data_IF_781292444061
#
_entry.id   IF_781292444061
#
_cell.length_a   1.000
_cell.length_b   1.000
_cell.length_c   1.000
_cell.angle_alpha   90.00
_cell.angle_beta   90.00
_cell.angle_gamma   90.00
#
_symmetry.space_group_name_H-M   'P 1'
#
loop_
_entity.id
_entity.type
_entity.pdbx_description
1 polymer ?
#
# COMPACT_ATOMS: atom_id res chain seq x y z
N UNK A 1 -17.34 4.15 -23.86
CA UNK A 1 -16.47 3.14 -23.60
C UNK A 1 -16.78 2.89 -21.86
N UNK A 2 -16.66 1.28 -21.91
CA UNK A 2 -16.59 0.89 -20.54
C UNK A 2 -15.97 0.17 -19.74
N UNK A 3 -15.02 -0.73 -19.07
CA UNK A 3 -14.54 -1.35 -18.68
C UNK A 3 -15.16 -2.63 -16.96
N UNK A 4 -14.75 -3.69 -17.43
CA UNK A 4 -15.37 -4.30 -15.72
C UNK A 4 -14.05 -4.89 -15.35
N UNK A 5 -13.66 -4.18 -14.33
CA UNK A 5 -12.25 -5.21 -13.20
C UNK A 5 -13.04 -6.07 -12.11
N UNK A 6 -12.39 -6.94 -12.17
CA UNK A 6 -12.91 -8.45 -12.02
C UNK A 6 -12.09 -8.50 -10.44
N UNK A 7 -12.71 -8.56 -9.17
CA UNK A 7 -12.05 -8.80 -7.69
C UNK A 7 -10.80 -7.68 -7.44
N UNK A 8 -10.93 -6.42 -7.76
CA UNK A 8 -9.68 -5.66 -7.16
C UNK A 8 -9.36 -5.97 -6.16
N UNK A 9 -7.98 -5.82 -6.13
CA UNK A 9 -7.25 -5.76 -4.83
C UNK A 9 -6.69 -4.62 -4.15
N UNK A 10 -6.21 -4.20 -3.38
CA UNK A 10 -5.61 -3.34 -2.58
C UNK A 10 -4.39 -3.88 -2.30
N UNK A 11 -3.27 -3.92 -2.41
CA UNK A 11 -2.21 -4.80 -1.96
C UNK A 11 -1.56 -4.23 -0.43
N UNK A 12 -1.67 -2.89 0.08
CA UNK A 12 -1.34 -1.71 0.70
C UNK A 12 -2.29 -0.90 1.53
N UNK A 13 -2.93 -0.83 2.20
CA UNK A 13 -4.34 -0.09 2.98
C UNK A 13 -3.89 0.63 3.62
N UNK A 14 -4.05 2.21 4.44
CA UNK A 14 -4.49 2.28 5.81
C UNK A 14 -5.91 3.17 6.04
N UNK A 15 -6.62 1.80 6.88
CA UNK A 15 -8.32 2.72 6.79
C UNK A 15 -8.29 3.38 8.71
N UNK A 16 -7.18 2.98 8.93
CA UNK A 16 -7.25 4.13 10.32
C UNK A 16 -7.93 3.18 11.65
N UNK A 17 -8.65 4.12 12.57
CA UNK A 17 -9.46 3.69 13.89
C UNK A 17 -10.58 4.57 13.90
N UNK A 18 -11.43 3.87 14.54
CA UNK A 18 -12.68 4.52 15.34
C UNK A 18 -13.13 5.43 14.12
N UNK A 19 -13.93 6.40 14.85
CA UNK A 19 -14.46 7.28 13.55
C UNK A 19 -13.62 7.74 12.48
N UNK A 20 -12.46 7.86 12.52
CA UNK A 20 -12.11 7.64 10.78
C UNK A 20 -11.95 6.68 10.21
N UNK A 21 -11.83 5.48 10.64
CA UNK A 21 -12.11 3.98 10.27
C UNK A 21 -13.54 3.75 9.61
N UNK A 22 -14.30 4.42 10.13
CA UNK A 22 -16.11 4.52 9.62
C UNK A 22 -16.00 5.21 8.43
N UNK A 23 -15.52 6.71 8.87
CA UNK A 23 -15.68 7.72 7.23
C UNK A 23 -14.64 7.61 6.17
N UNK A 24 -13.72 6.03 6.06
CA UNK A 24 -13.18 6.22 5.02
C UNK A 24 -12.85 4.52 4.37
N UNK A 25 -13.61 4.09 5.34
CA UNK A 25 -13.52 2.34 4.91
C UNK A 25 -14.10 1.92 3.70
N UNK A 26 -15.47 2.43 3.28
CA UNK A 26 -16.25 2.71 2.43
C UNK A 26 -15.63 2.55 0.81
N UNK A 27 -14.64 4.00 0.63
CA UNK A 27 -14.22 4.50 -0.10
C UNK A 27 -13.22 3.03 -0.92
N UNK A 28 -12.59 1.58 -0.22
CA UNK A 28 -11.45 0.82 -0.39
C UNK A 28 -12.76 -0.02 0.16
N UNK A 29 -13.42 -0.63 0.51
CA UNK A 29 -14.14 -1.99 0.85
C UNK A 29 -15.21 -2.26 0.03
N UNK A 30 -15.90 -1.05 -0.67
CA UNK A 30 -16.81 -1.30 -1.44
C UNK A 30 -16.37 -1.86 -3.12
N UNK A 31 -15.69 -0.87 -3.70
CA UNK A 31 -14.70 -1.63 -4.85
C UNK A 31 -13.91 -2.81 -5.00
N UNK A 32 -13.06 -2.39 -4.02
CA UNK A 32 -11.75 -3.58 -3.77
C UNK A 32 -12.59 -5.16 -3.16
N UNK A 33 -12.21 -6.32 -3.56
CA UNK A 33 -12.87 -7.26 -3.08
C UNK A 33 -11.98 -8.08 -1.92
N UNK A 34 -10.67 -7.32 -1.50
CA UNK A 34 -9.65 -7.55 -0.77
C UNK A 34 -8.89 -6.27 -0.19
N UNK A 35 -8.05 -6.28 0.78
CA UNK A 35 -7.33 -4.94 0.53
C UNK A 35 -5.95 -5.74 1.88
N UNK A 36 -4.90 -5.23 1.38
CA UNK A 36 -3.79 -6.24 2.87
C UNK A 36 -3.95 -4.50 3.90
N UNK A 37 -4.24 -4.77 4.91
CA UNK A 37 -4.31 -3.93 5.88
C UNK A 37 -3.21 -3.68 6.82
N UNK A 38 -2.45 -2.42 6.73
CA UNK A 38 -1.48 -2.05 7.58
C UNK A 38 -1.36 -1.92 9.13
N UNK A 39 -0.27 -2.38 9.48
CA UNK A 39 -0.68 -2.36 11.40
C UNK A 39 0.07 -1.61 12.25
N UNK A 40 0.59 -0.21 11.27
CA UNK A 40 0.86 0.84 12.12
C UNK A 40 0.13 1.84 12.11
N UNK A 41 -1.12 1.64 13.37
CA UNK A 41 -2.07 2.23 13.71
C UNK A 41 -1.23 2.62 15.22
N UNK A 42 -2.27 3.77 15.79
CA UNK A 42 -1.92 4.71 17.05
C UNK A 42 -1.41 3.52 18.10
N UNK A 43 -2.16 2.59 18.37
CA UNK A 43 -1.58 0.69 18.90
C UNK A 43 -1.32 0.36 17.64
N UNK A 44 -0.12 0.01 17.63
CA UNK A 44 0.83 -1.17 16.60
C UNK A 44 -0.13 -2.43 16.62
N UNK A 45 -0.17 -2.91 15.76
CA UNK A 45 -1.12 -4.41 16.21
C UNK A 45 0.61 -5.65 15.77
N UNK A 46 0.52 -5.59 16.95
CA UNK A 46 1.95 -6.64 17.12
C UNK A 46 1.88 -8.04 17.94
N UNK A 47 0.45 -8.47 17.78
CA UNK A 47 0.60 -9.63 18.17
C UNK A 47 -0.89 -10.26 17.46
N UNK A 48 -1.07 -11.80 17.64
CA UNK A 48 -2.34 -11.92 17.07
C UNK A 48 -3.36 -11.19 17.60
N UNK A 49 -4.40 -11.36 19.00
CA UNK A 49 -4.92 -11.04 19.68
C UNK A 49 -5.26 -9.65 19.26
N UNK A 50 -4.89 -8.93 19.53
CA UNK A 50 -5.10 -7.05 18.61
C UNK A 50 -5.63 -7.21 17.12
N UNK A 51 -4.55 -7.85 16.66
CA UNK A 51 -5.27 -8.04 14.78
C UNK A 51 -6.05 -8.41 14.65
N UNK A 52 -6.62 -9.36 15.74
CA UNK A 52 -8.15 -10.28 14.96
C UNK A 52 -9.65 -9.03 15.82
N UNK A 53 -8.98 -8.57 16.81
CA UNK A 53 -10.18 -7.41 17.18
C UNK A 53 -10.25 -6.18 16.21
N UNK A 54 -9.06 -5.95 15.53
CA UNK A 54 -9.09 -4.88 14.27
C UNK A 54 -9.67 -5.53 13.11
N UNK A 55 -9.54 -6.84 13.00
CA UNK A 55 -9.99 -7.72 11.94
C UNK A 55 -11.60 -7.63 12.53
N UNK A 56 -12.33 -7.48 13.36
CA UNK A 56 -13.55 -7.74 13.79
C UNK A 56 -13.86 -5.88 13.25
N UNK A 57 -13.36 -5.30 13.97
CA UNK A 57 -13.78 -3.73 13.69
C UNK A 57 -14.16 -3.03 12.15
N UNK A 58 -13.09 -4.05 11.41
CA UNK A 58 -13.30 -3.31 9.94
C UNK A 58 -14.62 -4.31 9.46
N UNK A 59 -14.49 -5.25 9.78
CA UNK A 59 -15.74 -6.66 9.13
C UNK A 59 -17.42 -5.97 10.05
N UNK A 60 -17.19 -5.13 10.98
CA UNK A 60 -18.69 -4.43 11.25
C UNK A 60 -18.69 -3.67 10.56
N UNK A 61 -18.23 -2.95 9.85
CA UNK A 61 -18.11 -1.45 8.92
C UNK A 61 -18.12 -1.84 7.61
N UNK A 62 -17.72 -3.42 7.17
CA UNK A 62 -17.99 -3.65 5.77
C UNK A 62 -18.65 -4.65 5.09
N UNK A 63 -19.28 -4.67 3.84
CA UNK A 63 -19.39 -6.01 3.80
C UNK A 63 -18.96 -6.37 2.51
N UNK A 64 -18.65 -8.01 2.40
CA UNK A 64 -18.27 -8.25 0.89
C UNK A 64 -16.71 -8.11 0.43
N UNK A 65 -16.34 -7.72 1.72
CA UNK A 65 -14.42 -6.96 1.91
C UNK A 65 -13.94 -8.42 2.65
N UNK A 66 -12.87 -8.48 2.05
CA UNK A 66 -11.26 -9.44 2.72
C UNK A 66 -10.52 -8.73 3.42
N UNK A 67 -10.44 -8.04 4.63
CA UNK A 67 -9.33 -7.73 5.06
C UNK A 67 -7.99 -8.69 4.97
N UNK A 68 -6.74 -8.48 4.59
CA UNK A 68 -5.98 -9.08 4.73
C UNK A 68 -4.90 -8.57 6.15
N UNK A 69 -5.37 -9.37 6.63
CA UNK A 69 -4.41 -8.62 7.99
C UNK A 69 -2.76 -8.80 7.90
N UNK A 70 -2.46 -8.15 8.78
CA UNK A 70 -0.54 -7.69 8.89
C UNK A 70 -0.34 -7.90 10.06
N UNK A 71 0.61 -8.50 10.78
CA UNK A 71 1.61 -8.42 12.15
C UNK A 71 2.48 -7.26 12.16
N UNK A 72 2.74 -6.39 12.81
CA UNK A 72 3.78 -5.60 13.22
C UNK A 72 5.20 -6.06 13.22
N UNK A 73 6.01 -6.17 12.30
CA UNK A 73 7.08 -6.37 12.80
C UNK A 73 7.95 -5.87 14.00
N UNK A 74 8.27 -6.64 15.03
CA UNK A 74 9.13 -6.41 15.86
C UNK A 74 9.87 -7.23 16.54
N UNK A 75 10.88 -6.47 17.69
CA UNK A 75 11.49 -7.57 18.08
C UNK A 75 10.93 -8.72 18.96
N UNK A 76 9.82 -8.27 19.69
CA UNK A 76 9.11 -9.07 20.48
C UNK A 76 8.74 -10.17 19.62
N UNK A 77 8.48 -10.61 18.45
CA UNK A 77 7.57 -11.05 18.08
C UNK A 77 8.97 -13.09 17.71
N UNK A 78 7.61 -13.88 18.82
CA UNK A 78 8.62 -14.95 19.05
C UNK A 78 7.83 -15.95 17.80
N UNK A 79 8.55 -17.22 17.83
CA UNK A 79 7.81 -18.42 17.26
C UNK A 79 6.83 -19.05 17.03
N UNK A 80 6.00 -18.86 18.76
CA UNK A 80 4.69 -19.13 19.37
C UNK A 80 3.87 -18.12 18.67
N UNK A 81 4.05 -17.07 18.57
CA UNK A 81 3.39 -16.02 18.34
C UNK A 81 3.65 -15.87 16.84
N UNK A 82 4.06 -16.40 15.85
CA UNK A 82 3.88 -16.47 14.65
C UNK A 82 3.01 -17.76 14.28
N UNK A 83 3.23 -18.44 14.95
CA UNK A 83 2.50 -20.11 14.75
C UNK A 83 1.19 -19.68 14.63
N UNK A 84 0.52 -18.66 16.08
CA UNK A 84 -0.53 -18.53 16.33
C UNK A 84 -1.16 -18.07 15.53
N UNK A 85 -0.98 -16.78 14.56
CA UNK A 85 -0.75 -15.42 13.59
C UNK A 85 -1.59 -16.43 12.64
N UNK A 86 -0.59 -17.38 12.27
CA UNK A 86 -0.38 -18.15 10.98
C UNK A 86 -1.72 -19.38 11.48
N UNK A 87 -1.87 -19.83 12.34
CA UNK A 87 -3.41 -20.77 12.56
C UNK A 87 -4.99 -20.08 12.92
N UNK A 88 -4.31 -18.54 12.70
CA UNK A 88 -5.66 -17.72 12.68
C UNK A 88 -5.46 -16.98 10.74
N UNK A 89 -4.90 -17.34 10.12
CA UNK A 89 -4.81 -16.87 9.00
C UNK A 89 -4.07 -15.73 8.11
N UNK A 90 -3.33 -15.14 9.42
CA UNK A 90 -2.61 -13.71 9.55
C UNK A 90 -1.20 -14.26 8.31
N UNK A 91 -1.21 -13.99 6.86
CA UNK A 91 -0.14 -14.37 6.41
C UNK A 91 1.50 -13.05 6.40
N UNK A 92 0.72 -11.84 6.89
CA UNK A 92 1.84 -10.71 6.45
C UNK A 92 2.54 -10.34 7.66
N UNK A 93 3.81 -10.11 7.52
CA UNK A 93 4.19 -9.10 8.74
C UNK A 93 4.55 -8.06 7.93
N UNK A 94 4.38 -7.04 8.25
CA UNK A 94 4.73 -5.67 8.02
C UNK A 94 6.31 -4.92 8.97
N UNK A 95 7.09 -5.02 7.90
CA UNK A 95 8.27 -4.18 8.34
C UNK A 95 8.35 -2.94 8.19
N UNK A 96 8.84 -2.00 9.46
CA UNK A 96 9.10 -0.85 9.67
C UNK A 96 10.64 -0.56 10.25
N UNK A 97 11.93 0.30 9.27
CA UNK A 97 12.81 0.69 9.62
C UNK A 97 12.34 1.67 11.08
N UNK A 98 12.92 1.93 12.22
CA UNK A 98 12.18 2.68 13.19
C UNK A 98 12.36 4.08 12.75
N UNK A 99 11.23 4.64 12.83
CA UNK A 99 11.13 6.35 12.95
C UNK A 99 11.04 6.82 11.07
N UNK A 100 11.29 5.93 10.40
CA UNK A 100 11.06 6.02 8.67
C UNK A 100 9.88 6.96 8.32
N UNK A 101 8.70 6.34 8.93
CA UNK A 101 7.69 6.56 8.63
C UNK A 101 6.56 6.83 9.53
N UNK A 102 5.48 7.33 9.39
CA UNK A 102 4.29 7.70 10.62
C UNK A 102 3.99 6.18 11.36
N UNK A 103 3.94 6.74 12.69
CA UNK A 103 3.71 5.21 13.97
C UNK A 103 4.48 4.23 13.47
N UNK A 104 6.15 4.64 13.11
CA UNK A 104 7.14 3.89 12.71
C UNK A 104 8.62 3.56 14.31
N UNK A 105 7.71 4.47 15.36
CA UNK A 105 8.73 4.46 16.02
C UNK A 105 9.40 3.34 17.33
N UNK A 106 8.50 2.29 16.85
CA UNK A 106 8.22 1.25 17.35
C UNK A 106 9.04 0.06 16.54
N UNK A 107 9.57 0.87 15.31
CA UNK A 107 9.99 0.04 13.91
C UNK A 107 11.56 -0.72 14.37
N UNK A 108 11.88 -1.66 13.67
CA UNK A 108 12.91 -2.12 13.51
C UNK A 108 14.42 -1.39 13.60
N UNK A 109 15.18 -1.34 14.90
CA UNK A 109 16.36 -0.59 14.70
C UNK A 109 17.74 -0.89 13.60
N UNK A 110 17.61 -2.32 14.27
CA UNK A 110 18.69 -3.18 13.55
C UNK A 110 17.96 -4.58 12.44
N UNK A 111 18.27 -3.91 11.54
CA UNK A 111 17.69 -4.74 9.90
C UNK A 111 18.40 -6.18 10.33
N UNK A 112 19.81 -6.12 10.06
CA UNK A 112 20.58 -7.01 9.89
C UNK A 112 21.03 -8.04 11.37
N UNK A 113 20.45 -7.68 12.56
CA UNK A 113 21.04 -8.01 13.83
C UNK A 113 20.03 -9.23 13.78
N UNK A 114 20.98 -10.29 14.58
CA UNK A 114 21.02 -11.26 14.84
C UNK A 114 19.09 -11.58 15.27
N UNK A 115 18.57 -10.92 15.94
CA UNK A 115 17.08 -11.31 16.24
C UNK A 115 16.03 -11.13 14.80
N UNK A 116 16.37 -10.44 14.49
CA UNK A 116 15.53 -9.74 12.49
C UNK A 116 15.57 -10.77 12.16
N UNK A 117 17.34 -11.16 11.99
CA UNK A 117 17.14 -12.73 11.29
C UNK A 117 16.91 -13.76 11.24
N UNK A 118 16.79 -14.02 12.73
CA UNK A 118 15.79 -15.36 13.31
C UNK A 118 14.56 -15.36 13.51
N UNK A 119 13.77 -14.23 13.32
CA UNK A 119 12.06 -13.91 12.78
C UNK A 119 11.97 -14.31 11.89
N UNK A 120 13.15 -13.52 10.43
CA UNK A 120 12.80 -13.78 9.11
C UNK A 120 12.79 -15.15 8.77
N UNK A 121 13.81 -15.79 9.46
CA UNK A 121 13.95 -17.26 9.20
C UNK A 121 12.35 -18.06 9.51
N UNK A 122 11.78 -17.86 11.30
CA UNK A 122 10.85 -18.52 11.52
C UNK A 122 9.48 -17.95 10.53
N UNK A 123 9.45 -16.65 9.77
CA UNK A 123 8.61 -16.69 8.94
C UNK A 123 8.80 -17.32 7.35
N UNK A 124 10.14 -17.25 7.16
CA UNK A 124 9.70 -18.32 6.15
C UNK A 124 10.00 -19.47 6.21
N UNK A 125 9.64 -20.38 7.44
CA UNK A 125 9.68 -21.86 7.77
C UNK A 125 8.04 -21.88 7.92
N UNK A 126 7.39 -20.67 8.47
CA UNK A 126 6.06 -20.44 8.08
C UNK A 126 4.84 -19.87 7.09
N UNK A 127 6.19 -19.64 6.46
CA UNK A 127 5.19 -19.35 4.76
C UNK A 127 4.55 -18.05 4.96
N UNK A 128 5.10 -16.93 5.61
CA UNK A 128 4.98 -16.06 5.78
C UNK A 128 5.39 -14.76 4.86
N UNK A 129 4.46 -13.89 4.36
CA UNK A 129 4.81 -12.58 3.10
C UNK A 129 5.66 -11.54 4.14
N UNK A 130 6.99 -11.09 3.56
CA UNK A 130 7.27 -10.02 4.95
C UNK A 130 6.80 -8.91 3.53
N UNK A 131 6.64 -7.95 4.26
CA UNK A 131 5.85 -6.85 3.43
C UNK A 131 6.89 -5.38 4.10
N UNK A 132 7.96 -4.85 3.45
CA UNK A 132 8.94 -4.15 3.52
C UNK A 132 8.60 -2.15 3.48
N UNK A 133 8.94 -1.39 4.19
CA UNK A 133 8.67 -0.05 3.86
C UNK A 133 10.32 0.03 3.46
N UNK A 134 10.57 0.61 2.61
CA UNK A 134 12.37 0.10 2.24
C UNK A 134 12.84 1.59 2.20
N UNK A 135 13.26 2.25 3.36
CA UNK A 135 13.73 3.03 3.51
C UNK A 135 14.88 2.77 4.41
N UNK A 136 16.19 3.67 4.53
CA UNK A 136 17.03 3.84 5.55
C UNK A 136 17.36 5.23 5.73
N UNK A 137 18.32 5.37 6.80
CA UNK A 137 18.52 7.01 7.16
C UNK A 137 19.64 7.45 6.24
N UNK A 138 18.93 8.71 6.00
CA UNK A 138 20.10 9.33 4.57
C UNK A 138 19.59 10.49 4.13
N UNK A 139 19.96 11.41 2.50
CA UNK A 139 19.35 11.82 1.78
C UNK A 139 17.69 11.31 1.63
N UNK A 140 17.32 12.30 1.84
CA UNK A 140 15.08 12.07 1.43
C UNK A 140 15.08 11.03 0.27
N UNK A 141 15.85 11.49 -1.03
CA UNK A 141 15.50 10.91 -2.57
C UNK A 141 15.93 9.55 -2.55
N UNK A 142 17.28 8.88 -1.60
CA UNK A 142 17.75 7.76 -2.00
C UNK A 142 17.53 7.16 -0.78
N UNK A 143 16.46 7.29 -0.23
CA UNK A 143 16.62 5.96 1.54
C UNK A 143 16.31 5.04 1.14
N UNK A 144 15.43 4.89 -0.25
CA UNK A 144 15.05 3.39 -0.84
C UNK A 144 16.27 2.75 -1.35
N UNK A 145 17.04 3.56 -1.75
CA UNK A 145 18.06 3.25 -2.73
C UNK A 145 18.82 2.26 -1.56
N UNK A 146 19.18 3.50 -0.60
CA UNK A 146 20.54 2.92 0.25
C UNK A 146 19.58 1.51 1.16
N UNK A 147 18.70 0.77 1.19
CA UNK A 147 18.08 -0.35 1.62
C UNK A 147 18.44 -1.19 1.01
N UNK A 148 19.01 -1.13 -0.34
CA UNK A 148 19.00 -2.08 -1.44
C UNK A 148 19.61 -3.42 -0.64
N UNK A 149 20.89 -3.00 -0.05
CA UNK A 149 22.21 -4.08 0.62
C UNK A 149 21.21 -4.81 1.60
N UNK A 150 20.07 -4.27 2.27
CA UNK A 150 19.44 -5.10 3.24
C UNK A 150 18.56 -6.44 2.71
N UNK A 151 17.78 -5.17 1.97
CA UNK A 151 16.94 -6.42 0.64
C UNK A 151 17.47 -6.82 0.03
N UNK A 152 18.78 -7.21 -0.61
CA UNK A 152 19.65 -8.54 -1.23
C UNK A 152 20.05 -9.44 -0.22
N UNK A 153 20.54 -8.98 0.90
CA UNK A 153 20.85 -9.58 2.44
C UNK A 153 19.75 -10.45 2.41
N UNK A 154 18.39 -10.15 2.72
CA UNK A 154 17.14 -10.80 2.78
C UNK A 154 16.74 -11.56 1.83
N UNK A 155 16.74 -11.49 0.50
CA UNK A 155 16.44 -12.46 -0.31
C UNK A 155 17.41 -13.39 -0.93
N UNK A 156 18.90 -13.28 -0.58
CA UNK A 156 19.68 -14.01 -0.57
C UNK A 156 19.62 -15.04 0.60
N UNK A 157 19.62 -14.66 1.97
CA UNK A 157 19.47 -15.42 3.60
C UNK A 157 18.09 -16.18 3.31
N UNK A 158 16.96 -16.17 2.56
CA UNK A 158 15.76 -16.54 2.76
C UNK A 158 14.83 -16.48 1.40
N UNK A 159 15.24 -17.39 0.51
CA UNK A 159 15.17 -17.52 -0.89
C UNK A 159 13.55 -17.84 -1.14
N UNK A 160 13.02 -18.70 -0.07
CA UNK A 160 11.89 -19.25 -0.06
C UNK A 160 10.86 -17.91 0.66
N UNK A 161 10.99 -17.14 1.57
CA UNK A 161 10.37 -15.95 1.94
C UNK A 161 10.26 -14.99 0.39
N UNK A 162 8.82 -14.91 0.53
CA UNK A 162 8.42 -14.34 -0.26
C UNK A 162 8.72 -12.39 -0.16
N UNK A 163 9.06 -11.35 -0.33
CA UNK A 163 9.27 -9.93 0.15
C UNK A 163 8.89 -8.65 -1.02
N UNK A 164 8.39 -7.87 -0.22
CA UNK A 164 7.62 -7.20 -1.16
C UNK A 164 8.03 -5.84 -0.72
N UNK A 165 8.74 -5.08 -1.96
CA UNK A 165 8.98 -3.32 -1.22
C UNK A 165 8.02 -2.92 -1.89
N UNK A 166 7.37 -2.58 -0.52
CA UNK A 166 5.81 -1.46 -0.51
C UNK A 166 6.39 -0.13 -1.17
N UNK A 167 4.89 0.37 -1.94
CA UNK A 167 4.80 1.60 -2.51
C UNK A 167 5.98 1.63 -3.13
N UNK A 168 6.86 1.02 -4.24
CA UNK A 168 8.10 1.27 -4.28
C UNK A 168 8.72 2.99 -5.48
N UNK A 169 9.06 3.42 -4.94
CA UNK A 169 9.69 4.72 -5.22
C UNK A 169 10.45 5.28 -5.87
N UNK A 170 11.66 4.76 -6.26
CA UNK A 170 13.10 4.62 -6.79
C UNK A 170 12.83 3.77 -8.01
N UNK A 171 12.83 4.47 -9.18
CA UNK A 171 13.45 3.36 -10.55
C UNK A 171 15.09 2.11 -10.23
N UNK A 172 15.70 2.51 -9.36
CA UNK A 172 16.72 1.90 -9.05
C UNK A 172 16.78 0.67 -8.71
N UNK A 173 15.58 0.62 -7.88
CA UNK A 173 14.69 -0.55 -7.05
C UNK A 173 14.63 -2.05 -8.12
N UNK A 174 14.13 -1.24 -9.61
CA UNK A 174 14.05 -2.20 -10.33
C UNK A 174 14.96 -3.30 -10.97
N UNK A 175 15.88 -3.51 -11.07
CA UNK A 175 17.14 -3.71 -10.85
C UNK A 175 17.25 -5.14 -10.44
N UNK A 176 17.38 -4.61 -8.87
CA UNK A 176 17.22 -5.75 -7.57
C UNK A 176 15.77 -6.83 -7.64
N UNK A 177 14.66 -6.35 -8.05
CA UNK A 177 13.72 -7.01 -8.12
C UNK A 177 13.54 -7.84 -9.47
N UNK A 178 14.24 -7.70 -9.96
CA UNK A 178 14.56 -8.67 -12.03
C UNK A 178 15.28 -9.79 -11.15
N UNK A 179 16.41 -9.39 -10.35
CA UNK A 179 17.23 -10.27 -10.20
C UNK A 179 17.17 -11.44 -9.14
N UNK A 180 16.27 -11.16 -8.17
CA UNK A 180 16.00 -12.04 -6.92
C UNK A 180 14.39 -12.32 -7.44
N UNK A 181 14.33 -13.85 -7.45
CA UNK A 181 13.57 -14.36 -7.78
C UNK A 181 12.26 -14.28 -6.84
N UNK A 182 12.41 -13.79 -5.13
CA UNK A 182 11.67 -13.84 -4.53
C UNK A 182 11.39 -11.94 -3.55
N UNK A 183 11.87 -11.32 -4.90
CA UNK A 183 11.33 -9.72 -4.63
C UNK A 183 10.32 -9.46 -5.76
N UNK A 184 9.38 -8.83 -5.15
CA UNK A 184 8.36 -8.34 -5.34
C UNK A 184 7.85 -6.74 -4.88
N UNK A 185 6.97 -6.09 -5.97
CA UNK A 185 6.97 -4.70 -5.22
C UNK A 185 5.22 -4.57 -5.42
N UNK A 186 4.83 -3.22 -4.40
CA UNK A 186 3.68 -3.11 -4.73
C UNK A 186 4.09 -1.05 -5.24
N UNK A 187 3.09 -0.96 -6.38
CA UNK A 187 3.33 0.73 -6.61
C UNK A 187 1.96 1.43 -6.33
N UNK A 188 1.94 2.35 -6.12
CA UNK A 188 0.79 3.43 -5.75
C UNK A 188 0.19 4.32 -6.96
N UNK A 189 -1.11 4.55 -7.24
CA UNK A 189 -1.12 5.86 -8.05
C UNK A 189 -0.49 7.13 -7.60
N UNK A 190 0.04 7.40 -6.69
CA UNK A 190 0.99 8.93 -6.45
C UNK A 190 2.23 8.68 -7.12
N UNK A 191 2.68 7.63 -6.55
CA UNK A 191 3.99 7.30 -7.20
C UNK A 191 4.40 6.85 -8.76
N UNK A 192 3.13 6.53 -9.55
CA UNK A 192 3.36 6.25 -10.67
C UNK A 192 2.68 7.59 -11.84
N UNK A 193 2.34 8.75 -10.96
CA UNK A 193 1.64 9.40 -11.72
C UNK A 193 1.89 10.69 -11.41
N UNK A 194 2.72 11.04 -10.19
CA UNK A 194 3.33 12.43 -9.08
C UNK A 194 4.41 12.44 -9.54
N UNK A 195 5.34 13.74 -9.26
CA UNK A 195 6.85 13.51 -8.98
C UNK A 195 6.75 15.12 -7.45
N UNK A 196 8.27 15.08 -7.56
CA UNK A 196 8.52 16.20 -6.55
C UNK A 196 8.02 17.54 -7.03
N UNK A 197 7.27 17.83 -8.18
CA UNK A 197 6.88 18.87 -8.34
C UNK A 197 5.90 19.03 -8.27
N UNK A 198 4.71 17.66 -8.18
CA UNK A 198 3.51 18.23 -7.24
C UNK A 198 3.65 18.19 -5.57
N UNK A 199 4.65 18.46 -5.04
CA UNK A 199 4.58 18.65 -4.11
C UNK A 199 5.80 19.83 -3.63
N UNK A 200 6.38 20.34 -4.74
CA UNK A 200 7.17 21.32 -4.26
C UNK A 200 7.71 22.64 -5.44
N UNK A 201 6.78 21.78 -6.73
CA UNK A 201 6.97 22.73 -7.74
C UNK A 201 6.68 24.25 -7.91
N UNK A 202 5.70 24.28 -6.41
CA UNK A 202 4.92 26.28 -6.87
C UNK A 202 5.27 26.66 -5.40
N UNK A 203 3.56 26.41 -4.40
CA UNK A 203 4.05 26.57 -3.28
C UNK A 203 4.02 24.90 -2.64
N UNK A 204 4.56 24.88 -1.24
CA UNK A 204 4.36 23.31 -0.71
C UNK A 204 2.88 23.01 -0.60
N UNK A 205 2.50 21.81 -1.54
CA UNK A 205 1.31 21.23 -1.14
C UNK A 205 1.35 20.33 0.12
N UNK A 206 1.32 20.28 1.66
CA UNK A 206 1.34 19.33 2.19
C UNK A 206 0.71 18.02 2.08
N UNK A 207 -0.74 18.01 0.94
CA UNK A 207 -1.71 17.04 0.87
C UNK A 207 -0.81 15.97 0.04
N UNK A 208 0.15 16.10 -0.47
CA UNK A 208 1.12 15.13 -1.36
C UNK A 208 2.45 14.73 -0.76
N UNK A 209 2.35 15.24 0.49
CA UNK A 209 3.48 14.45 1.47
C UNK A 209 3.18 13.27 1.82
N UNK A 210 3.82 11.89 1.41
CA UNK A 210 4.00 10.67 1.62
C UNK A 210 5.66 10.42 2.03
N UNK A 211 5.19 9.31 2.39
CA UNK A 211 7.13 8.14 2.97
C UNK A 211 6.62 6.89 2.22
N UNK A 212 7.39 6.78 1.34
CA UNK A 212 8.88 7.14 0.55
C UNK A 212 8.44 8.33 -0.27
N UNK A 213 8.99 9.49 -0.47
CA UNK A 213 8.49 10.39 -1.43
C UNK A 213 8.49 10.02 -2.93
N UNK A 214 7.12 11.05 -2.97
CA UNK A 214 7.61 10.92 -4.80
C UNK A 214 8.95 11.63 -5.51
N UNK A 215 8.72 11.62 -6.22
CA UNK A 215 10.47 11.46 -6.68
C UNK A 215 10.45 11.99 -7.70
N UNK A 216 11.68 12.01 -8.72
CA UNK A 216 12.01 12.74 -10.18
C UNK A 216 10.93 11.53 -10.93
N UNK A 217 10.75 12.68 -12.09
CA UNK A 217 10.26 12.18 -13.19
C UNK A 217 10.55 11.04 -13.86
N UNK A 218 12.28 10.96 -13.80
CA UNK A 218 12.62 9.86 -13.94
C UNK A 218 12.25 8.73 -13.73
N UNK A 219 12.13 8.55 -11.98
CA UNK A 219 10.83 7.46 -11.12
C UNK A 219 9.77 7.21 -11.83
N UNK A 220 9.08 8.08 -11.56
CA UNK A 220 7.72 8.14 -11.93
C UNK A 220 7.78 7.54 -13.49
N UNK A 221 8.17 7.88 -14.13
CA UNK A 221 8.08 7.00 -16.42
C UNK A 221 8.39 5.88 -15.84
N UNK A 222 9.80 5.48 -15.19
CA UNK A 222 10.09 4.07 -15.34
C UNK A 222 8.89 3.28 -14.49
N UNK A 223 8.87 3.28 -13.10
CA UNK A 223 7.84 3.19 -12.64
C UNK A 223 6.17 2.97 -12.95
N UNK A 224 5.92 3.80 -14.01
CA UNK A 224 4.67 3.78 -15.14
C UNK A 224 4.86 2.89 -15.99
N UNK A 225 6.46 2.62 -16.04
CA UNK A 225 6.36 1.91 -17.52
C UNK A 225 5.91 0.21 -16.66
N UNK A 226 6.08 0.11 -15.49
CA UNK A 226 6.16 -1.32 -14.76
C UNK A 226 4.58 -1.89 -14.50
N UNK A 227 3.80 -0.71 -14.57
CA UNK A 227 2.67 -0.69 -13.93
C UNK A 227 1.75 -1.12 -15.63
N UNK A 228 1.94 0.04 -16.46
CA UNK A 228 1.30 -0.01 -18.09
C UNK A 228 1.53 -1.44 -18.41
N UNK A 229 2.69 -1.93 -18.19
CA UNK A 229 3.29 -3.66 -18.72
C UNK A 229 2.50 -4.93 -17.45
N UNK A 230 1.86 -4.43 -16.48
CA UNK A 230 1.06 -5.43 -15.82
C UNK A 230 2.48 -6.31 -15.61
N UNK A 231 3.83 -5.30 -15.05
CA UNK A 231 4.90 -6.53 -14.25
C UNK A 231 4.84 -7.83 -13.45
N UNK A 232 5.20 -8.92 -14.09
CA UNK A 232 4.55 -9.96 -12.99
C UNK A 232 4.92 -10.11 -11.63
N UNK A 233 6.06 -9.12 -10.72
CA UNK A 233 6.53 -9.09 -9.50
C UNK A 233 5.81 -7.66 -9.32
N UNK A 234 5.16 -6.87 -9.89
CA UNK A 234 4.10 -6.04 -9.28
C UNK A 234 2.58 -5.66 -9.14
N UNK A 235 2.22 -5.22 -8.07
CA UNK A 235 1.04 -5.13 -7.67
C UNK A 235 0.76 -3.99 -7.47
N UNK A 236 -0.48 -3.55 -7.84
CA UNK A 236 -1.16 -2.50 -7.04
C UNK A 236 -1.51 -2.35 -5.49
N UNK A 237 -0.90 -1.70 -5.06
CA UNK A 237 -1.14 -0.70 -3.26
C UNK A 237 -1.33 0.72 -2.99
N UNK A 238 -2.59 0.90 -2.63
CA UNK A 238 -2.70 2.49 -2.84
C UNK A 238 -2.04 2.96 -2.19
N UNK A 239 -1.41 2.62 -0.81
CA UNK A 239 -1.17 3.47 0.24
C UNK A 239 -1.59 4.31 0.91
N UNK A 240 -2.96 4.29 0.84
CA UNK A 240 -3.73 5.32 0.96
C UNK A 240 -3.86 5.83 2.14
N UNK A 241 -3.55 6.58 2.67
CA UNK A 241 -3.16 7.01 4.00
C UNK A 241 -3.76 8.40 4.65
N UNK A 242 -5.57 8.24 5.24
CA UNK A 242 -6.28 9.40 5.35
C UNK A 242 -5.67 10.01 6.38
N UNK A 243 -5.90 11.91 6.71
CA UNK A 243 -5.12 12.45 7.69
C UNK A 243 -6.31 14.04 7.57
N UNK A 244 -6.31 14.04 8.87
CA UNK A 244 -7.18 15.15 8.84
C UNK A 244 -6.47 17.06 8.04
N UNK A 245 -6.77 17.86 7.25
CA UNK A 245 -6.69 18.41 6.98
C UNK A 245 -5.96 19.70 8.09
N UNK A 246 -6.76 19.57 9.06
CA UNK A 246 -5.60 20.34 10.61
C UNK A 246 -4.42 19.50 11.02
N UNK A 247 -4.05 18.26 10.51
CA UNK A 247 -2.78 17.84 11.07
C UNK A 247 -1.97 18.08 9.54
N UNK A 248 -2.31 17.75 8.07
CA UNK A 248 -1.74 18.14 7.21
C UNK A 248 -1.43 19.32 7.21
N UNK A 249 -1.82 20.50 7.60
CA UNK A 249 -1.53 22.00 8.12
C UNK A 249 -0.39 22.33 9.15
N UNK A 250 0.15 21.14 10.41
CA UNK A 250 0.75 20.97 11.08
C UNK A 250 2.27 21.44 11.10
N UNK A 251 2.91 21.73 11.92
CA UNK A 251 4.67 21.85 12.10
C UNK A 251 5.14 20.71 11.95
N UNK A 252 3.91 19.38 12.60
CA UNK A 252 4.49 18.18 12.45
C UNK A 252 4.05 17.63 11.20
N UNK A 253 4.00 17.68 10.11
CA UNK A 253 3.12 16.86 8.80
C UNK A 253 3.44 15.82 8.66
N UNK A 254 1.52 14.83 9.41
CA UNK A 254 1.92 13.26 8.96
C UNK A 254 2.09 12.77 7.78
N UNK A 255 3.06 12.33 7.23
CA UNK A 255 3.18 11.07 5.97
C UNK A 255 1.80 10.41 5.23
N UNK A 256 1.22 10.68 4.70
CA UNK A 256 0.17 9.93 3.69
C UNK A 256 -0.72 11.01 2.82
N UNK A 257 -1.39 10.24 1.82
CA UNK A 257 -1.98 10.60 0.73
C UNK A 257 -3.01 10.08 1.02
N UNK A 258 -4.38 10.73 0.66
CA UNK A 258 -5.53 10.12 0.84
C UNK A 258 -6.37 9.80 -1.01
N UNK A 259 -6.18 8.52 -1.40
CA UNK A 259 -6.57 8.27 -2.71
C UNK A 259 -8.09 7.42 -2.87
N UNK A 260 -7.97 6.48 -1.95
CA UNK A 260 -9.01 5.50 -1.96
C UNK A 260 -10.06 6.13 -2.96
N UNK A 261 -10.69 7.17 -2.88
CA UNK A 261 -12.03 7.89 -3.23
C UNK A 261 -11.94 8.02 -4.91
N UNK A 262 -11.02 7.82 -5.80
CA UNK A 262 -10.72 7.84 -6.90
C UNK A 262 -9.89 6.96 -7.32
N UNK A 263 -9.30 5.59 -7.11
CA UNK A 263 -8.43 4.85 -7.41
C UNK A 263 -8.37 4.51 -8.92
N UNK A 264 -9.99 3.33 -8.42
CA UNK A 264 -10.13 2.77 -10.07
C UNK A 264 -10.43 4.01 -11.14
N UNK A 265 -11.08 5.06 -11.21
CA UNK A 265 -10.92 6.22 -12.00
C UNK A 265 -10.25 6.36 -12.57
N UNK A 266 -9.04 7.02 -11.53
CA UNK A 266 -7.75 7.40 -12.04
C UNK A 266 -6.87 6.48 -12.49
N UNK A 267 -7.28 5.26 -12.46
CA UNK A 267 -6.13 4.36 -12.97
C UNK A 267 -6.22 4.17 -14.51
N UNK A 268 -7.94 3.74 -14.46
CA UNK A 268 -8.89 3.98 -15.87
C UNK A 268 -8.36 5.05 -17.03
N UNK A 269 -8.44 6.37 -16.08
CA UNK A 269 -7.52 7.30 -17.05
C UNK A 269 -6.65 6.95 -17.41
N UNK A 270 -5.56 6.72 -16.57
CA UNK A 270 -4.11 6.57 -16.45
C UNK A 270 -3.52 5.75 -17.54
N UNK A 271 -4.45 4.37 -17.32
CA UNK A 271 -3.71 3.30 -18.66
C UNK A 271 -4.51 3.90 -19.52
N UNK A 272 -5.69 4.29 -20.32
CA UNK A 272 -5.90 4.85 -20.92
C UNK A 272 -5.16 5.69 -21.85
N UNK A 273 -4.84 6.71 -21.55
CA UNK A 273 -3.69 7.63 -21.40
C UNK A 273 -2.51 7.14 -22.13
N UNK A 274 -2.05 6.32 -22.26
CA UNK A 274 -0.85 5.02 -22.22
C UNK A 274 -1.33 4.27 -23.33
N UNK A 275 -2.50 3.65 -23.64
CA UNK A 275 -3.01 2.85 -24.40
C UNK A 275 -3.01 1.28 -24.05
N UNK A 276 -3.05 1.48 -22.77
CA UNK A 276 -2.62 0.34 -21.69
C UNK A 276 -3.85 -0.58 -20.94
N UNK A 277 -5.02 0.08 -21.34
CA UNK A 277 -6.00 -0.21 -20.56
C UNK A 277 -6.41 -1.78 -20.20
N UNK A 278 -5.99 -2.70 -20.98
CA UNK A 278 -6.13 -4.13 -21.51
C UNK A 278 -5.40 -4.86 -20.31
N UNK A 279 -4.33 -4.42 -19.55
CA UNK A 279 -3.28 -4.43 -18.63
C UNK A 279 -3.69 -4.43 -17.31
N UNK A 280 -4.91 -3.15 -17.09
CA UNK A 280 -5.33 -2.92 -16.01
C UNK A 280 -5.70 -4.09 -14.71
N UNK A 281 -6.11 -5.01 -15.70
CA UNK A 281 -6.86 -5.97 -14.67
C UNK A 281 -5.98 -6.70 -14.22
N UNK A 282 -4.91 -7.31 -14.88
CA UNK A 282 -3.40 -8.02 -14.80
C UNK A 282 -2.84 -7.00 -12.95
N UNK A 283 -3.01 -6.02 -13.70
CA UNK A 283 -2.01 -4.75 -12.06
C UNK A 283 -3.14 -4.53 -11.03
N UNK A 284 -4.28 -4.54 -10.97
CA UNK A 284 -5.12 -4.24 -9.94
C UNK A 284 -5.53 -5.65 -9.51
N UNK A 285 -5.69 -6.71 -9.44
CA UNK A 285 -6.11 -8.09 -9.09
C UNK A 285 -5.15 -9.14 -9.70
N UNK A 286 -4.94 -9.74 -11.20
CA UNK A 286 -4.54 -10.92 -10.75
C UNK A 286 -3.12 -11.42 -10.68
N UNK A 287 -2.08 -10.05 -10.82
CA UNK A 287 -0.87 -10.43 -10.18
C UNK A 287 -0.97 -10.70 -8.06
N UNK A 288 -1.64 -9.57 -7.97
CA UNK A 288 -1.73 -9.95 -6.48
C UNK A 288 -2.26 -11.17 -6.03
N UNK A 289 -2.81 -11.82 -6.66
CA UNK A 289 -3.50 -13.34 -6.69
C UNK A 289 -2.41 -14.34 -6.58
N UNK A 290 -1.71 -14.07 -7.33
CA UNK A 290 -0.33 -15.05 -8.21
C UNK A 290 0.54 -14.82 -7.24
N UNK A 291 1.26 -13.45 -6.26
CA UNK A 291 2.24 -12.77 -5.54
C UNK A 291 1.71 -13.38 -4.30
N UNK A 292 0.75 -13.27 -3.71
CA UNK A 292 -0.05 -13.96 -2.33
C UNK A 292 -0.50 -14.74 -2.37
N UNK A 293 -0.80 -15.77 -3.35
CA UNK A 293 -1.56 -16.67 -3.29
C UNK A 293 -2.73 -16.60 -2.46
N UNK A 294 -3.66 -15.85 -3.17
CA UNK A 294 -4.96 -15.24 -2.96
C UNK A 294 -6.04 -16.54 -3.69
N UNK A 295 -6.79 -17.23 -2.43
CA UNK A 295 -7.80 -17.60 -3.12
C UNK A 295 -9.26 -17.26 -2.30
N UNK A 296 -10.52 -17.73 -2.80
CA UNK A 296 -11.42 -17.26 -1.77
C UNK A 296 -11.90 -15.84 -1.62
N UNK A 297 -11.39 -15.23 -2.49
CA UNK A 297 -11.91 -13.74 -2.39
C UNK A 297 -13.36 -13.46 -2.59
N UNK A 298 -13.77 -12.63 -1.98
CA UNK A 298 -15.51 -12.20 -2.21
C UNK A 298 -15.45 -12.11 -3.84
N UNK A 299 -16.46 -12.15 -4.73
CA UNK A 299 -16.36 -12.15 -5.70
C UNK A 299 -17.38 -10.50 -6.26
N UNK A 300 -16.26 -9.60 -7.22
CA UNK A 300 -16.52 -8.20 -6.80
C UNK A 300 -16.63 -8.06 -7.86
N UNK A 301 -17.51 -7.33 -8.92
CA UNK A 301 -17.11 -6.65 -10.31
C UNK A 301 -16.77 -5.03 -10.14
N UNK A 302 -16.19 -4.27 -10.54
CA UNK A 302 -16.45 -2.90 -10.70
C UNK A 302 -16.14 -2.46 -11.71
N UNK A 303 -17.52 -1.85 -12.01
CA UNK A 303 -18.40 -1.16 -13.68
C UNK A 303 -18.01 0.29 -13.52
N UNK A 304 -16.69 0.17 -14.55
CA UNK A 304 -16.43 1.88 -15.04
C UNK A 304 -16.81 2.30 -15.90
N UNK A 305 -16.78 3.49 -16.15
CA UNK A 305 -17.37 4.12 -17.73
C UNK A 305 -16.91 5.49 -17.79
N UNK A 306 -16.64 5.53 -19.12
CA UNK A 306 -15.74 6.74 -19.71
C UNK A 306 -16.75 8.54 -19.51
N UNK A 307 -17.01 8.33 -18.00
CA UNK A 307 -18.37 9.75 -17.96
C UNK A 307 -17.75 10.60 -16.99
N UNK A 308 -17.54 11.69 -17.11
CA UNK A 308 -16.19 13.16 -16.42
C UNK A 308 -17.29 12.74 -15.07
N UNK A 309 -16.64 13.19 -13.55
CA UNK A 309 -16.85 13.72 -12.94
C UNK A 309 -15.70 14.27 -12.30
N UNK A 310 -16.68 15.60 -11.28
CA UNK A 310 -15.92 16.42 -10.43
C UNK A 310 -15.48 15.80 -9.13
N UNK A 311 -14.00 15.11 -9.04
CA UNK A 311 -13.52 14.77 -7.61
C UNK A 311 -14.02 15.55 -6.33
N UNK A 312 -15.01 15.01 -5.42
CA UNK A 312 -15.09 15.79 -4.13
C UNK A 312 -13.74 16.31 -3.56
N UNK A 313 -13.40 17.78 -2.91
CA UNK A 313 -12.46 18.15 -2.67
C UNK A 313 -12.36 17.79 -1.13
N UNK A 314 -12.93 17.06 -0.68
CA UNK A 314 -12.46 16.34 0.68
C UNK A 314 -13.64 15.18 1.01
N UNK A 315 -13.76 14.61 2.05
CA UNK A 315 -14.77 13.79 2.99
C UNK A 315 -14.64 14.56 4.26
N UNK A 316 -15.60 14.17 4.78
CA UNK A 316 -15.78 14.63 6.79
C UNK A 316 -15.67 13.51 7.12
N UNK A 317 -15.10 13.42 8.69
CA UNK A 317 -15.22 12.81 9.71
C UNK A 317 -15.61 13.83 10.78
N UNK A 318 -16.51 13.00 11.52
CA UNK A 318 -17.26 14.08 12.23
C UNK A 318 -17.05 15.69 12.32
N UNK A 319 -16.75 16.40 12.73
CA UNK A 319 -16.63 18.07 12.05
C UNK A 319 -15.34 18.56 11.80
N UNK A 320 -14.12 17.38 11.27
CA UNK A 320 -13.14 17.41 10.86
C UNK A 320 -13.15 17.09 8.92
N UNK A 321 -12.44 17.64 8.37
CA UNK A 321 -12.09 17.71 6.71
C UNK A 321 -11.20 16.04 6.29
N UNK A 322 -10.67 15.77 5.30
CA UNK A 322 -10.04 14.96 5.03
C UNK A 322 -9.43 15.29 3.38
N UNK A 323 -8.92 15.80 3.05
CA UNK A 323 -8.48 16.20 1.75
C UNK A 323 -8.56 14.54 0.61
N UNK A 324 -8.85 15.00 -0.44
CA UNK A 324 -8.77 13.78 -1.65
C UNK A 324 -7.94 14.27 -2.57
N UNK A 325 -7.72 13.29 -2.96
CA UNK A 325 -6.22 13.39 -4.14
C UNK A 325 -7.09 13.72 -5.42
N UNK A 326 -6.50 14.97 -5.44
CA UNK A 326 -7.19 15.56 -6.85
C UNK A 326 -8.41 16.46 -6.57
N UNK A 327 -8.91 16.29 -5.64
CA UNK A 327 -9.76 16.86 -5.05
C UNK A 327 -10.08 18.66 -6.43
N UNK A 328 -11.38 18.54 -6.44
CA UNK A 328 -12.18 19.51 -7.51
C UNK A 328 -11.81 19.34 -9.26
N UNK A 329 -10.62 18.42 -9.10
CA UNK A 329 -10.28 18.26 -10.61
C UNK A 329 -11.47 17.05 -11.15
N UNK A 330 -11.57 17.53 -12.83
CA UNK A 330 -12.48 16.54 -13.64
C UNK A 330 -11.89 15.01 -13.68
N UNK A 331 -12.03 14.05 -13.70
CA UNK A 331 -12.09 12.77 -13.94
C UNK A 331 -12.81 12.03 -15.40
N UNK A 332 -11.57 11.36 -16.56
CA UNK A 332 -12.85 11.32 -17.31
C UNK A 332 -13.88 10.19 -17.13
N UNK A 333 -13.20 9.30 -16.08
CA UNK A 333 -13.37 7.66 -16.07
C UNK A 333 -14.32 7.70 -14.45
N UNK A 334 -15.57 7.12 -14.90
CA UNK A 334 -16.54 7.29 -13.01
C UNK A 334 -16.64 5.78 -12.98
N UNK A 335 -16.64 5.34 -11.63
CA UNK A 335 -17.01 4.14 -10.95
C UNK A 335 -18.67 4.17 -11.26
N UNK A 336 -19.41 3.19 -11.99
CA UNK A 336 -20.43 3.43 -11.92
C UNK A 336 -21.08 2.29 -10.80
N UNK A 337 -20.99 1.12 -10.72
CA UNK A 337 -21.97 -0.12 -9.83
C UNK A 337 -20.47 -0.77 -9.47
N UNK A 338 -21.02 -1.65 -8.35
CA UNK A 338 -20.12 -2.35 -7.95
C UNK A 338 -20.93 -4.25 -7.99
N UNK A 339 -21.04 -5.02 -8.65
CA UNK A 339 -21.95 -6.08 -8.32
C UNK A 339 -20.78 -7.02 -7.80
#
# INVERSE_FOLDING_TARGET
MEITLFDPIDAHLHVRENALLKAVLGYSSEPFSAAVIMPNLSKPLIDTPTTLEYEEEILKNSSNFKPLMSLYFNDGLTLEELQRAKNKGIKFLKLYPKGMTTNAQNGTSDLLGEKTLEILENAQKLGFILCVHAEQAGFCLDKEFLCHSVLETFALSFPKLKIIIEHLSDWRSIALIEKHDNLYATLTLHHISMTLDDLLGGSLDPHCFCKPLIKTKKDQERLLSLALKAHPKISFGSDSAPHFISKKHSANIPAGIFSAPILLPALCELFEKHNALENLQAFISDNAKKIYALDNLPNKKAHLSKKPFIVPTHTLCLNEKIAILRGGETLSWNLQEIA
#
